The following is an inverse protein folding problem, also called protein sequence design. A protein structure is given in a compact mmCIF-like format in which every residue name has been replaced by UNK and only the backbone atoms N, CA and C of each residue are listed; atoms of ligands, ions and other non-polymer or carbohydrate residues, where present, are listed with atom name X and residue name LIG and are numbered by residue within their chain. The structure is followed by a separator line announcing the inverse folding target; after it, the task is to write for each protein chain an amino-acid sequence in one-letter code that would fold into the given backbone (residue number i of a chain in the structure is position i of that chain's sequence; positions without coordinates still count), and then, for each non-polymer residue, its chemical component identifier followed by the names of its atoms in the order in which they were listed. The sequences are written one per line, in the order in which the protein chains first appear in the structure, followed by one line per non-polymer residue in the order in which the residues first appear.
data_IF_806894262620
#
_entry.id   IF_806894262620
#
_cell.length_a   1.000
_cell.length_b   1.000
_cell.length_c   1.000
_cell.angle_alpha   90.00
_cell.angle_beta   90.00
_cell.angle_gamma   90.00
#
_symmetry.space_group_name_H-M   'P 1'
#
loop_
_entity.id
_entity.type
_entity.pdbx_description
1 polymer ?
#
# COMPACT_ATOMS: atom_id res chain seq x y z
N UNK A 1 13.79 -4.42 16.42
CA UNK A 1 12.96 -5.54 16.02
C UNK A 1 12.37 -6.09 14.82
N UNK A 2 12.32 -7.54 14.60
CA UNK A 2 12.59 -8.13 13.95
C UNK A 2 11.34 -8.03 12.99
N UNK A 3 11.99 -7.86 11.56
CA UNK A 3 10.22 -7.67 11.04
C UNK A 3 10.11 -9.45 11.05
N UNK A 4 8.62 -9.77 10.93
CA UNK A 4 8.03 -11.30 10.81
C UNK A 4 8.29 -11.24 9.26
N UNK A 5 8.56 -11.89 8.18
CA UNK A 5 8.40 -12.59 7.35
C UNK A 5 7.38 -13.53 7.23
N UNK A 6 6.29 -13.74 6.04
CA UNK A 6 5.59 -14.57 5.96
C UNK A 6 4.87 -14.73 4.90
N UNK A 7 3.81 -15.54 5.21
CA UNK A 7 2.41 -16.18 3.83
C UNK A 7 1.30 -15.95 4.76
N UNK A 8 0.16 -14.99 3.98
CA UNK A 8 -1.15 -15.64 4.60
C UNK A 8 -1.66 -16.24 3.50
N UNK A 9 -2.45 -17.61 4.00
CA UNK A 9 -2.96 -18.06 2.64
C UNK A 9 -4.45 -18.35 3.04
N UNK A 10 -5.52 -19.07 2.19
CA UNK A 10 -7.06 -19.51 2.37
C UNK A 10 -7.90 -17.64 2.30
N UNK A 11 -7.04 -16.61 1.65
CA UNK A 11 -7.34 -15.65 1.37
C UNK A 11 -8.69 -15.39 0.55
N UNK A 12 -9.77 -15.14 0.38
CA UNK A 12 -10.98 -14.67 0.16
C UNK A 12 -10.83 -13.44 -1.23
N UNK A 13 -10.10 -13.09 -0.42
CA UNK A 13 -10.29 -11.47 -1.65
C UNK A 13 -8.96 -11.67 -2.61
N UNK A 14 -8.20 -12.11 -1.82
CA UNK A 14 -6.66 -12.08 -2.98
C UNK A 14 -6.75 -13.16 -4.00
N UNK A 15 -6.47 -12.78 -5.25
CA UNK A 15 -6.47 -13.32 -6.73
C UNK A 15 -6.12 -14.93 -6.79
N UNK A 16 -4.89 -14.84 -5.50
CA UNK A 16 -4.93 -16.59 -5.92
C UNK A 16 -4.50 -17.40 -4.29
N UNK A 17 -5.34 -16.29 -3.45
CA UNK A 17 -5.67 -16.55 -2.29
C UNK A 17 -4.80 -16.84 -1.71
N UNK A 18 -3.60 -16.17 -1.49
CA UNK A 18 -2.15 -16.69 -0.49
C UNK A 18 -1.55 -15.39 -1.39
N UNK A 19 -0.82 -14.18 0.15
CA UNK A 19 -0.07 -12.47 -0.09
C UNK A 19 1.34 -13.27 0.60
N UNK A 20 2.35 -12.72 0.62
CA UNK A 20 3.31 -12.69 1.30
C UNK A 20 3.66 -11.11 1.85
N UNK A 21 3.85 -11.08 2.94
CA UNK A 21 3.69 -9.99 3.79
C UNK A 21 5.42 -10.12 4.28
N UNK A 22 6.09 -8.42 4.64
CA UNK A 22 6.89 -8.42 5.23
C UNK A 22 7.37 -8.03 6.49
N UNK A 23 6.22 -7.27 6.79
CA UNK A 23 6.18 -6.91 8.16
C UNK A 23 4.77 -7.31 8.64
N UNK A 24 5.14 -7.26 10.48
CA UNK A 24 3.73 -6.96 10.83
C UNK A 24 2.78 -6.57 10.64
N UNK A 25 3.44 -5.40 10.59
CA UNK A 25 2.18 -4.45 10.30
C UNK A 25 0.99 -4.39 8.68
N UNK A 26 2.13 -5.10 7.91
CA UNK A 26 1.65 -5.60 6.93
C UNK A 26 0.76 -6.81 7.13
N UNK A 27 1.29 -7.55 7.73
CA UNK A 27 0.06 -8.98 8.21
C UNK A 27 -0.72 -8.45 8.59
N UNK A 28 -1.26 -7.62 9.98
CA UNK A 28 -2.50 -6.68 10.50
C UNK A 28 -3.20 -6.45 9.48
N UNK A 29 -2.80 -5.43 8.80
CA UNK A 29 -3.50 -4.65 7.57
C UNK A 29 -3.72 -5.42 6.64
N UNK A 30 -3.53 -6.98 5.79
CA UNK A 30 -4.11 -7.77 5.50
C UNK A 30 -5.41 -8.39 5.78
N UNK A 31 -5.09 -8.44 7.19
CA UNK A 31 -6.38 -9.14 7.62
C UNK A 31 -7.20 -8.16 8.16
N UNK A 32 -7.28 -6.98 7.56
CA UNK A 32 -8.13 -6.26 8.18
C UNK A 32 -9.11 -5.69 6.84
N UNK A 33 -7.87 -5.43 5.28
CA UNK A 33 -8.77 -5.90 4.45
C UNK A 33 -9.49 -7.26 4.29
N UNK A 34 -9.48 -8.05 4.60
CA UNK A 34 -9.95 -9.74 4.53
C UNK A 34 -11.27 -9.52 5.69
N UNK A 35 -11.40 -8.42 6.01
CA UNK A 35 -12.39 -8.10 7.19
C UNK A 35 -13.42 -7.30 6.62
N UNK A 36 -13.14 -6.24 5.78
CA UNK A 36 -13.72 -5.25 5.41
C UNK A 36 -14.79 -5.39 4.91
N UNK A 37 -15.85 -5.50 4.80
CA UNK A 37 -16.98 -5.58 3.88
C UNK A 37 -17.02 -4.60 2.83
N UNK A 38 -16.79 -3.51 2.75
CA UNK A 38 -16.26 -2.48 1.78
C UNK A 38 -15.14 -3.52 0.36
N UNK A 39 -14.57 -3.73 1.16
CA UNK A 39 -13.15 -4.01 -0.21
C UNK A 39 -13.79 -5.41 -0.73
N UNK A 40 -13.69 -5.39 -1.72
CA UNK A 40 -14.22 -6.81 -2.82
C UNK A 40 -12.57 -7.45 -2.92
N UNK A 41 -11.84 -6.60 -3.58
CA UNK A 41 -10.44 -7.42 -3.68
C UNK A 41 -9.55 -6.56 -3.60
N UNK A 42 -8.32 -7.38 -3.15
CA UNK A 42 -6.85 -6.29 -2.67
C UNK A 42 -6.16 -7.59 -3.18
N UNK A 43 -4.64 -6.88 -3.91
CA UNK A 43 -3.12 -8.05 -3.65
C UNK A 43 -2.40 -7.30 -3.26
N UNK A 44 -0.93 -7.54 -3.41
CA UNK A 44 0.25 -7.02 -3.41
C UNK A 44 0.81 -7.52 -4.37
N UNK A 45 0.18 -8.47 -5.73
CA UNK A 45 0.56 -9.14 -6.87
C UNK A 45 0.05 -8.13 -7.89
N UNK A 46 0.45 -6.27 -8.02
CA UNK A 46 0.06 -5.72 -8.77
C UNK A 46 1.45 -4.90 -9.93
N UNK A 47 1.08 -5.07 -10.69
CA UNK A 47 2.33 -4.54 -11.59
C UNK A 47 2.44 -3.28 -11.97
N UNK A 48 2.09 -2.52 -10.62
CA UNK A 48 2.52 -0.82 -10.59
C UNK A 48 3.82 -0.83 -10.37
N UNK A 49 4.58 0.11 -10.58
CA UNK A 49 5.93 0.38 -10.40
C UNK A 49 6.27 2.02 -11.11
N UNK A 50 6.45 2.86 -9.87
CA UNK A 50 6.61 4.29 -10.25
C UNK A 50 7.81 4.68 -9.83
N UNK A 51 8.07 5.53 -10.98
CA UNK A 51 9.96 6.10 -10.82
C UNK A 51 9.59 7.38 -10.28
N UNK A 52 10.73 8.03 -10.07
CA UNK A 52 11.24 9.19 -8.84
C UNK A 52 12.40 9.03 -9.12
N UNK A 53 13.26 10.72 -9.02
CA UNK A 53 14.19 10.83 -8.67
C UNK A 53 14.72 11.29 -7.14
N UNK A 54 15.98 10.77 -7.16
CA UNK A 54 16.62 11.94 -5.87
C UNK A 54 17.85 11.96 -6.20
N UNK A 55 18.10 13.51 -6.60
CA UNK A 55 19.33 14.37 -7.06
C UNK A 55 19.60 13.79 -8.54
N UNK A 56 18.85 13.70 -9.28
CA UNK A 56 18.82 13.23 -10.77
C UNK A 56 18.87 11.64 -10.86
N UNK A 57 19.15 10.95 -9.91
CA UNK A 57 19.42 9.48 -10.06
C UNK A 57 17.82 8.79 -9.76
N UNK A 58 17.31 7.89 -10.97
CA UNK A 58 16.25 7.18 -10.90
C UNK A 58 16.19 6.21 -9.86
N UNK A 59 14.76 5.84 -9.77
CA UNK A 59 14.81 4.97 -8.49
C UNK A 59 13.21 4.51 -8.83
N UNK A 60 12.85 3.09 -8.60
CA UNK A 60 11.78 2.91 -8.52
C UNK A 60 11.14 2.13 -7.37
N UNK A 61 9.87 2.34 -7.15
CA UNK A 61 9.05 2.56 -5.76
C UNK A 61 7.59 1.45 -6.16
N UNK A 62 7.41 0.59 -5.28
CA UNK A 62 6.44 -0.60 -5.95
C UNK A 62 5.39 -0.42 -4.23
N UNK A 63 3.96 -0.12 -4.63
CA UNK A 63 3.37 0.56 -3.91
C UNK A 63 2.52 -1.08 -3.02
N UNK A 64 2.76 -0.88 -1.59
CA UNK A 64 2.18 -2.16 -1.25
C UNK A 64 0.98 -3.04 -1.59
N UNK A 65 -0.09 -2.30 -1.41
CA UNK A 65 -1.16 -2.72 -1.57
C UNK A 65 -2.27 -2.30 -3.02
N UNK A 66 -2.68 -3.00 -3.54
CA UNK A 66 -3.94 -2.43 -4.83
C UNK A 66 -5.32 -3.20 -4.08
N UNK A 67 -6.62 -2.31 -4.24
CA UNK A 67 -7.52 -2.45 -3.04
C UNK A 67 -8.75 -1.91 -3.82
N UNK A 68 -9.71 -3.03 -4.44
CA UNK A 68 -11.03 -2.65 -4.94
C UNK A 68 -12.47 -2.57 -3.93
N UNK A 69 -12.54 -1.77 -4.13
CA UNK A 69 -14.19 -1.75 -3.25
C UNK A 69 -15.24 -1.97 -4.36
N UNK A 70 -16.55 -2.18 -3.33
CA UNK A 70 -17.98 -2.37 -4.09
C UNK A 70 -18.49 -1.41 -4.81
N UNK A 71 -17.99 -0.38 -4.64
CA UNK A 71 -18.37 0.66 -5.45
C UNK A 71 -17.62 0.83 -6.85
N UNK A 72 -16.71 -0.24 -6.86
CA UNK A 72 -15.87 -0.27 -8.18
C UNK A 72 -14.89 0.90 -7.65
N UNK A 73 -14.73 1.92 -7.32
CA UNK A 73 -13.27 2.65 -6.97
C UNK A 73 -12.10 1.69 -6.46
N UNK A 74 -10.81 2.53 -6.98
CA UNK A 74 -9.73 2.27 -6.57
C UNK A 74 -8.73 2.75 -5.30
N UNK A 75 -7.77 2.17 -4.78
CA UNK A 75 -7.41 2.85 -3.63
C UNK A 75 -5.76 2.03 -3.46
N UNK A 76 -4.90 2.88 -3.80
CA UNK A 76 -3.10 2.23 -3.22
C UNK A 76 -3.01 2.44 -1.57
N UNK A 77 -2.96 1.18 -0.69
CA UNK A 77 -2.59 1.73 0.50
C UNK A 77 -1.21 1.00 0.80
N UNK A 78 -0.56 1.89 1.53
CA UNK A 78 0.84 1.57 2.22
C UNK A 78 1.18 1.52 2.92
N UNK A 79 1.80 0.99 3.87
CA UNK A 79 2.09 0.57 5.02
C UNK A 79 3.51 1.03 5.45
N UNK A 80 3.77 1.82 6.48
CA UNK A 80 4.40 2.44 7.29
C UNK A 80 4.87 2.61 8.46
N UNK A 81 6.48 2.13 8.78
CA UNK A 81 6.74 2.72 10.58
C UNK A 81 6.89 4.09 10.81
N UNK A 82 6.13 4.70 11.76
CA UNK A 82 6.37 6.08 11.90
C UNK A 82 7.74 6.75 11.68
N UNK A 83 8.65 6.64 12.18
CA UNK A 83 10.36 7.07 11.91
C UNK A 83 10.50 7.34 10.01
N UNK A 84 9.94 6.17 9.23
CA UNK A 84 10.51 6.36 7.80
C UNK A 84 9.66 7.62 7.33
N UNK A 85 8.47 8.00 7.77
CA UNK A 85 7.56 8.95 7.29
C UNK A 85 8.77 10.39 7.50
N UNK A 86 9.30 10.47 8.16
CA UNK A 86 10.12 11.88 8.11
C UNK A 86 11.58 11.65 7.25
N UNK A 87 11.52 10.92 6.18
CA UNK A 87 12.60 10.93 5.89
C UNK A 87 12.54 11.34 4.27
N UNK A 88 12.94 12.33 3.83
CA UNK A 88 13.17 13.16 2.72
C UNK A 88 12.41 11.90 1.56
N UNK A 89 13.52 11.12 1.44
CA UNK A 89 12.65 9.71 0.64
C UNK A 89 11.32 8.92 0.60
N UNK A 90 10.93 9.01 1.49
CA UNK A 90 9.66 8.69 2.15
C UNK A 90 8.85 9.95 1.44
N UNK A 91 9.26 11.16 1.89
CA UNK A 91 8.36 11.91 1.44
C UNK A 91 8.32 12.18 -0.27
N UNK A 92 9.58 11.95 -0.72
CA UNK A 92 9.70 11.81 -2.46
C UNK A 92 8.73 10.73 -3.29
N UNK A 93 8.60 9.48 -2.21
CA UNK A 93 7.86 8.47 -3.15
C UNK A 93 6.72 9.04 -2.66
N UNK A 94 6.28 9.19 -1.57
CA UNK A 94 4.80 9.34 -1.29
C UNK A 94 4.09 10.88 -2.01
N UNK A 95 4.62 11.76 -2.46
CA UNK A 95 4.28 12.59 -3.08
C UNK A 95 4.14 12.21 -4.75
N UNK A 96 5.49 11.84 -5.38
CA UNK A 96 4.92 10.81 -6.72
C UNK A 96 3.62 10.27 -6.70
N UNK A 97 3.84 9.26 -5.82
CA UNK A 97 2.68 7.80 -6.15
C UNK A 97 1.42 8.97 -5.59
N UNK A 98 0.98 9.89 -4.74
CA UNK A 98 -0.24 10.46 -5.12
C UNK A 98 -0.47 10.99 -6.23
N UNK A 99 0.71 11.66 -6.76
CA UNK A 99 0.32 12.32 -8.26
C UNK A 99 -0.06 11.53 -9.28
N UNK A 100 0.81 10.35 -9.03
CA UNK A 100 0.56 9.53 -10.08
C UNK A 100 -1.10 8.76 -9.84
N UNK A 101 -1.34 8.12 -8.74
CA UNK A 101 -2.16 7.64 -8.71
C UNK A 101 -3.97 8.42 -8.62
N UNK A 102 -3.64 10.02 -8.43
CA UNK A 102 -4.45 11.14 -8.76
C UNK A 102 -4.90 10.95 -10.55
N UNK A 103 -3.55 10.77 -11.69
CA UNK A 103 -3.88 10.88 -12.31
C UNK A 103 -4.77 9.82 -12.75
N UNK A 104 -4.68 8.63 -12.14
CA UNK A 104 -5.83 7.40 -12.82
C UNK A 104 -7.43 7.47 -11.88
N UNK A 105 -7.59 8.37 -11.17
CA UNK A 105 -8.41 9.11 -10.21
C UNK A 105 -8.45 7.42 -9.20
N UNK A 106 -7.23 7.37 -8.54
CA UNK A 106 -7.49 6.56 -7.24
C UNK A 106 -7.10 6.98 -5.95
N UNK A 107 -7.50 7.14 -4.80
CA UNK A 107 -6.88 7.44 -4.10
C UNK A 107 -5.64 6.91 -3.36
N UNK A 108 -4.74 7.75 -2.79
CA UNK A 108 -3.53 6.95 -1.80
C UNK A 108 -3.58 6.92 -0.68
N UNK A 109 -3.32 5.58 0.17
CA UNK A 109 -3.61 6.24 1.41
C UNK A 109 -2.35 5.28 2.26
N UNK A 110 -1.61 6.19 3.01
CA UNK A 110 -0.73 5.39 4.03
C UNK A 110 -1.22 4.70 5.23
N UNK A 111 -0.95 3.65 5.67
CA UNK A 111 -1.32 3.32 7.06
C UNK A 111 -0.25 3.11 7.86
N UNK A 112 -0.36 3.82 9.12
CA UNK A 112 0.86 3.61 9.82
C UNK A 112 0.42 2.32 11.19
N UNK A 113 1.40 2.12 12.22
CA UNK A 113 1.24 1.65 13.07
C UNK A 113 0.44 2.39 14.41
N UNK A 114 -0.94 1.62 14.68
CA UNK A 114 -1.79 2.40 15.51
C UNK A 114 -3.35 2.63 14.74
N UNK A 115 -3.19 1.86 13.46
CA UNK A 115 -4.12 2.52 12.59
C UNK A 115 -4.48 3.46 11.68
N UNK A 116 -3.43 4.68 12.30
CA UNK A 116 -3.78 6.08 11.52
C UNK A 116 -3.58 5.81 10.23
N UNK A 117 -4.72 6.63 9.03
CA UNK A 117 -4.44 6.60 8.02
C UNK A 117 -4.70 8.17 7.49
N UNK A 118 -3.62 8.53 6.63
CA UNK A 118 -3.29 9.75 5.72
C UNK A 118 -4.08 9.22 4.34
N UNK A 119 -4.63 10.23 3.81
CA UNK A 119 -5.09 9.95 2.89
C UNK A 119 -4.72 11.36 1.95
N UNK A 120 -4.52 11.12 0.88
CA UNK A 120 -4.00 12.04 -0.47
C UNK A 120 -4.81 12.82 -0.24
N UNK A 121 -4.43 14.48 -0.92
CA UNK A 121 -5.30 15.82 -1.18
C UNK A 121 -6.07 15.28 -2.31
N UNK A 122 -7.20 15.42 -2.54
CA UNK A 122 -7.81 15.21 -3.75
C UNK A 122 -8.30 16.76 -4.24
#
# INVERSE_FOLDING_TARGET
MISKKGTLINLKKSPDGQEKYDSALEREYMVELERDPAVIRWTKKHNLKIGYKIIGIPHFYIPDFLVEYKDGHKEIHETKGLPLLLWLSTKLKQETAEEYFKKLGWRYKIITKGRQAFYNKI
#
